data_IF_401530123235
#
_entry.id   IF_401530123235
#
_cell.length_a   1.000
_cell.length_b   1.000
_cell.length_c   1.000
_cell.angle_alpha   90.00
_cell.angle_beta   90.00
_cell.angle_gamma   90.00
#
_symmetry.space_group_name_H-M   'P 1'
#
loop_
_entity.id
_entity.type
_entity.pdbx_description
1 polymer ?
#
# COMPACT_ATOMS: atom_id res chain seq x y z
N UNK A 1 -25.78 -18.03 37.64
CA UNK A 1 -25.57 -17.62 37.08
C UNK A 1 -25.03 -17.63 36.25
N UNK A 2 -25.05 -17.25 36.45
CA UNK A 2 -24.51 -17.28 35.33
C UNK A 2 -24.33 -16.99 34.52
N UNK A 3 -24.39 -17.12 34.24
CA UNK A 3 -23.88 -16.63 33.42
C UNK A 3 -23.93 -16.33 32.86
N UNK A 4 -23.88 -15.98 32.75
CA UNK A 4 -23.93 -15.88 32.56
C UNK A 4 -23.68 -15.23 32.05
N UNK A 5 -24.19 -15.01 32.15
CA UNK A 5 -23.93 -14.60 32.13
C UNK A 5 -23.72 -13.99 30.92
N UNK A 6 -23.94 -14.67 31.45
CA UNK A 6 -23.89 -13.85 30.68
C UNK A 6 -22.60 -14.07 29.92
N UNK A 7 -22.25 -14.58 30.03
CA UNK A 7 -21.44 -14.88 28.60
C UNK A 7 -21.89 -14.13 27.58
N UNK A 8 -22.45 -13.61 27.57
CA UNK A 8 -22.58 -12.73 26.52
C UNK A 8 -21.54 -12.72 26.03
N UNK A 9 -21.04 -13.25 24.79
CA UNK A 9 -19.96 -12.78 24.18
C UNK A 9 -20.48 -11.60 23.49
N UNK A 10 -19.16 -10.83 23.76
CA UNK A 10 -19.32 -9.65 22.96
C UNK A 10 -19.28 -9.75 21.93
N UNK A 11 -20.21 -9.07 20.96
CA UNK A 11 -20.48 -9.50 19.39
C UNK A 11 -19.06 -9.79 18.98
N UNK A 12 -19.16 -10.81 18.06
CA UNK A 12 -17.43 -11.03 17.52
C UNK A 12 -17.00 -9.74 16.23
N UNK A 13 -18.43 -9.55 16.07
CA UNK A 13 -17.95 -8.65 14.63
C UNK A 13 -17.83 -7.38 14.76
N UNK A 14 -17.76 -6.63 16.48
CA UNK A 14 -16.95 -5.39 16.57
C UNK A 14 -15.32 -5.97 16.56
N UNK A 15 -14.79 -5.92 15.23
CA UNK A 15 -13.68 -6.19 15.45
C UNK A 15 -12.52 -5.69 16.45
N UNK A 16 -12.23 -6.33 17.36
CA UNK A 16 -11.37 -5.48 18.49
C UNK A 16 -10.07 -4.69 17.57
N UNK A 17 -10.27 -3.22 18.14
CA UNK A 17 -8.74 -2.42 17.44
C UNK A 17 -8.21 -3.33 17.57
N UNK A 18 -7.18 -3.29 16.45
CA UNK A 18 -6.10 -3.87 16.41
C UNK A 18 -4.97 -3.04 17.35
N UNK A 19 -5.02 -3.11 18.22
CA UNK A 19 -4.39 -2.10 19.52
C UNK A 19 -2.83 -2.39 19.64
N UNK A 20 -2.32 -2.96 18.40
CA UNK A 20 -1.09 -3.35 18.25
C UNK A 20 -0.65 -3.40 16.39
N UNK A 21 -1.50 -2.28 15.96
CA UNK A 21 -1.30 -2.38 15.01
C UNK A 21 -0.41 -1.34 14.41
N UNK A 22 0.80 -1.76 13.91
CA UNK A 22 1.97 -0.45 13.56
C UNK A 22 1.19 0.28 12.11
N UNK A 23 0.69 1.41 12.16
CA UNK A 23 1.02 1.69 10.71
C UNK A 23 1.45 2.98 10.54
N UNK A 24 1.77 3.23 8.90
CA UNK A 24 3.05 4.14 8.79
C UNK A 24 2.42 4.72 7.41
N UNK A 25 3.04 5.77 7.33
CA UNK A 25 2.64 6.15 5.49
C UNK A 25 4.11 6.77 5.24
N UNK A 26 4.43 6.07 3.97
CA UNK A 26 5.83 6.46 3.08
C UNK A 26 5.39 6.72 1.47
N UNK A 27 6.08 7.00 1.57
CA UNK A 27 6.43 8.08 -0.19
C UNK A 27 7.46 6.72 -1.14
N UNK A 28 6.77 6.23 -1.88
CA UNK A 28 7.44 6.20 -3.21
C UNK A 28 7.14 6.36 -4.25
N UNK A 29 7.95 6.66 -5.41
CA UNK A 29 8.26 6.98 -6.61
C UNK A 29 6.95 7.95 -6.72
N UNK A 30 7.37 8.69 -5.65
CA UNK A 30 6.59 10.58 -5.12
C UNK A 30 4.91 10.22 -5.41
N UNK A 31 4.86 9.07 -4.84
CA UNK A 31 3.41 9.12 -3.73
C UNK A 31 3.39 8.38 -2.69
N UNK A 32 2.47 8.86 -1.68
CA UNK A 32 2.04 8.48 -0.86
C UNK A 32 1.13 7.29 -0.15
N UNK A 33 2.14 6.52 0.38
CA UNK A 33 0.87 5.12 0.59
C UNK A 33 0.76 5.09 1.98
N UNK A 34 -0.31 4.26 2.36
CA UNK A 34 -0.73 4.31 3.88
C UNK A 34 0.10 2.87 4.10
N UNK A 35 0.77 2.30 5.17
CA UNK A 35 1.32 0.82 4.67
C UNK A 35 0.99 0.30 6.27
N UNK A 36 0.60 -1.21 6.58
CA UNK A 36 0.50 -1.82 7.48
C UNK A 36 2.17 -2.70 7.54
N UNK A 37 2.26 -3.32 8.82
CA UNK A 37 2.78 -4.80 8.72
C UNK A 37 2.58 -5.67 7.94
N UNK A 38 3.30 -6.81 6.99
CA UNK A 38 2.86 -7.77 5.95
C UNK A 38 1.81 -7.43 5.30
N UNK A 39 1.50 -6.08 4.66
CA UNK A 39 0.85 -5.63 3.93
C UNK A 39 1.27 -5.89 2.47
N UNK A 40 0.69 -6.24 1.86
CA UNK A 40 1.10 -6.27 0.02
C UNK A 40 0.57 -5.13 -0.67
N UNK A 41 1.30 -4.73 -1.43
CA UNK A 41 0.89 -3.11 -2.03
C UNK A 41 1.44 -3.00 -3.58
N UNK A 42 0.59 -2.80 -4.50
CA UNK A 42 1.12 -2.13 -5.85
C UNK A 42 1.56 -0.44 -5.48
N UNK A 43 2.71 -0.33 -6.13
CA UNK A 43 3.15 0.85 -6.19
C UNK A 43 3.94 1.06 -7.82
N UNK A 44 3.60 2.47 -8.26
CA UNK A 44 4.31 2.79 -9.43
C UNK A 44 5.64 2.14 -9.73
N UNK A 45 6.07 1.93 -10.47
CA UNK A 45 7.73 1.19 -10.97
C UNK A 45 8.62 1.61 -10.57
N UNK A 46 9.00 0.54 -9.54
CA UNK A 46 9.97 0.82 -8.65
C UNK A 46 11.73 -0.18 -9.62
N UNK A 47 12.42 0.19 -9.59
CA UNK A 47 13.73 -0.33 -10.60
C UNK A 47 14.12 -1.48 -9.19
N UNK A 48 14.07 -2.78 -9.62
CA UNK A 48 14.89 -4.05 -8.86
C UNK A 48 14.20 -4.97 -9.62
N UNK A 49 14.80 -6.28 -8.89
CA UNK A 49 14.14 -7.59 -9.27
C UNK A 49 13.27 -8.00 -8.12
N UNK A 50 12.30 -9.22 -8.63
CA UNK A 50 12.24 -9.92 -7.16
C UNK A 50 13.01 -10.22 -6.41
N UNK A 51 12.70 -9.90 -4.81
CA UNK A 51 13.39 -10.62 -3.69
C UNK A 51 14.27 -9.18 -3.66
N UNK A 52 14.88 -8.49 -4.20
CA UNK A 52 15.14 -7.26 -4.13
C UNK A 52 14.45 -6.71 -2.21
N UNK A 53 15.11 -6.09 -1.56
CA UNK A 53 14.54 -5.23 -0.31
C UNK A 53 14.58 -3.83 -0.91
N UNK A 54 14.01 -2.89 0.11
CA UNK A 54 13.74 -1.64 -0.78
C UNK A 54 13.75 -0.94 0.99
N UNK A 55 14.29 -0.03 1.18
CA UNK A 55 13.96 0.84 2.23
C UNK A 55 12.89 2.37 1.90
N UNK A 56 11.99 2.49 2.66
CA UNK A 56 10.67 3.41 2.23
C UNK A 56 11.86 4.32 2.92
N UNK A 57 11.05 5.40 2.08
CA UNK A 57 10.88 6.64 2.75
C UNK A 57 9.76 7.16 3.72
N UNK A 58 9.81 7.26 5.14
CA UNK A 58 9.17 7.15 6.12
C UNK A 58 8.99 8.71 6.12
N UNK A 59 7.29 9.02 6.20
CA UNK A 59 6.63 9.91 6.59
C UNK A 59 6.37 10.26 8.06
N UNK A 60 5.07 9.54 8.47
CA UNK A 60 4.71 9.34 9.59
C UNK A 60 4.78 7.96 10.05
N UNK A 61 4.70 7.67 10.75
CA UNK A 61 4.42 6.42 11.88
C UNK A 61 3.87 6.45 13.17
N UNK A 62 2.75 5.39 12.73
CA UNK A 62 2.14 5.38 14.42
C UNK A 62 2.10 4.11 15.08
N UNK A 63 2.62 3.83 16.16
CA UNK A 63 2.59 2.75 16.99
C UNK A 63 2.11 3.09 18.28
N UNK A 64 1.13 2.07 18.20
CA UNK A 64 0.06 1.85 19.53
C UNK A 64 -0.22 3.76 19.97
N UNK A 65 -0.99 4.75 19.42
CA UNK A 65 -1.28 5.52 19.82
C UNK A 65 -0.16 6.83 19.54
N UNK A 66 1.37 6.35 19.92
CA UNK A 66 2.44 7.70 20.00
C UNK A 66 2.45 7.47 18.48
N UNK A 67 2.43 8.98 17.84
CA UNK A 67 2.85 9.86 16.30
C UNK A 67 4.44 10.24 16.16
N UNK A 68 5.05 9.73 15.46
CA UNK A 68 6.52 9.79 15.16
C UNK A 68 6.40 10.66 13.47
N UNK A 69 6.41 11.79 13.49
CA UNK A 69 6.50 12.60 12.24
C UNK A 69 7.76 12.97 11.27
N UNK A 70 7.45 12.66 10.42
CA UNK A 70 8.95 12.98 9.25
C UNK A 70 9.93 12.33 9.60
N UNK A 71 11.54 12.81 9.33
CA UNK A 71 12.72 12.10 9.71
C UNK A 71 12.85 12.01 10.94
N UNK A 72 12.63 12.67 11.83
CA UNK A 72 12.68 12.79 13.46
C UNK A 72 11.90 11.22 13.89
N UNK A 73 11.41 10.64 13.53
CA UNK A 73 11.01 9.73 13.67
C UNK A 73 11.93 8.60 14.23
N UNK A 74 13.15 8.77 13.36
CA UNK A 74 13.94 7.45 13.08
C UNK A 74 14.04 6.16 12.31
N UNK A 75 12.36 6.08 12.08
CA UNK A 75 11.81 4.55 11.86
C UNK A 75 11.87 4.79 10.18
N UNK A 76 12.04 3.56 10.46
CA UNK A 76 12.03 3.09 8.45
C UNK A 76 11.24 1.69 8.25
N UNK A 77 10.59 1.78 7.08
CA UNK A 77 9.94 0.94 6.51
C UNK A 77 10.86 0.04 5.34
N UNK A 78 10.87 -1.29 5.51
CA UNK A 78 11.61 -1.94 4.34
C UNK A 78 10.46 -2.92 3.93
N UNK A 79 10.22 -3.06 2.41
CA UNK A 79 9.50 -3.72 1.53
C UNK A 79 10.48 -4.80 0.62
N UNK A 80 9.51 -6.13 0.25
CA UNK A 80 10.38 -6.82 -0.72
C UNK A 80 9.81 -6.69 -1.65
N UNK A 81 10.45 -6.51 -3.34
CA UNK A 81 10.01 -6.67 -3.94
C UNK A 81 9.47 -7.74 -4.00
N UNK A 82 8.31 -8.31 -4.76
CA UNK A 82 7.01 -9.26 -4.83
C UNK A 82 7.55 -9.86 -6.31
N UNK A 83 7.51 -9.00 -7.31
CA UNK A 83 7.62 -8.52 -8.64
C UNK A 83 7.05 -7.65 -9.55
N UNK A 84 7.49 -7.83 -10.69
CA UNK A 84 6.90 -6.60 -11.42
C UNK A 84 5.65 -7.14 -12.34
N UNK A 85 4.69 -6.00 -12.33
CA UNK A 85 3.51 -6.59 -12.87
C UNK A 85 3.26 -5.18 -14.11
N UNK A 86 1.87 -5.24 -14.82
CA UNK A 86 1.74 -4.30 -15.63
C UNK A 86 -0.01 -4.17 -15.36
N UNK A 87 -0.66 -3.29 -15.39
CA UNK A 87 -2.27 -3.41 -14.98
C UNK A 87 -2.58 -3.32 -16.42
N UNK A 88 -4.06 -3.57 -16.49
CA UNK A 88 -4.89 -3.95 -17.59
C UNK A 88 -4.39 -2.76 -19.05
N UNK A 89 -4.41 -3.10 -19.70
CA UNK A 89 -4.67 -2.09 -21.05
C UNK A 89 -5.53 -1.42 -21.38
N UNK A 90 -5.70 -0.78 -21.79
CA UNK A 90 -6.42 0.40 -21.71
C UNK A 90 -5.55 1.17 -22.95
N UNK A 91 -7.16 1.18 -23.89
CA UNK A 91 -7.02 1.88 -24.96
C UNK A 91 -7.72 3.46 -25.57
N UNK A 92 -6.88 4.63 -25.75
CA UNK A 92 -7.44 5.65 -25.99
C UNK A 92 -7.91 5.92 -27.55
N UNK A 93 -8.85 5.84 -27.61
CA UNK A 93 -9.29 6.36 -29.55
C UNK A 93 -9.97 7.00 -29.68
N UNK A 94 -9.38 7.80 -30.12
CA UNK A 94 -9.74 9.32 -30.57
C UNK A 94 -9.85 9.29 -31.96
N UNK A 95 -11.20 10.37 -32.29
CA UNK A 95 -11.70 10.14 -33.63
C UNK A 95 -12.35 11.84 -34.05
N UNK A 96 -12.18 12.32 -35.07
CA UNK A 96 -12.88 13.69 -34.93
C UNK A 96 -13.39 13.43 -36.35
N UNK A 97 -14.68 13.72 -36.31
CA UNK A 97 -15.83 13.74 -37.45
C UNK A 97 -14.86 14.76 -38.62
N UNK A 98 -15.68 13.94 -40.03
CA UNK A 98 -14.93 14.50 -41.26
C UNK A 98 -13.66 14.97 -41.56
N UNK A 99 -12.86 14.89 -40.71
CA UNK A 99 -10.82 15.19 -40.63
C UNK A 99 -10.11 13.93 -41.30
N UNK A 100 -11.19 12.83 -41.26
CA UNK A 100 -9.93 11.45 -41.26
C UNK A 100 -9.02 11.37 -40.11
N UNK A 101 -9.41 12.08 -39.08
CA UNK A 101 -8.35 11.78 -38.00
C UNK A 101 -9.20 10.81 -37.24
N UNK A 102 -8.15 9.42 -36.67
CA UNK A 102 -8.02 8.35 -36.08
C UNK A 102 -7.17 7.74 -35.23
N UNK A 103 -6.97 8.01 -34.08
CA UNK A 103 -5.46 8.10 -33.51
C UNK A 103 -6.10 6.85 -32.27
N UNK A 104 -5.44 5.23 -31.95
CA UNK A 104 -5.73 4.77 -30.97
C UNK A 104 -4.72 4.16 -30.56
N UNK A 105 -4.33 4.59 -29.35
CA UNK A 105 -2.93 4.37 -28.30
C UNK A 105 -3.33 3.35 -27.19
N UNK A 106 -2.68 2.52 -27.36
CA UNK A 106 -2.55 1.11 -26.01
C UNK A 106 -2.11 2.18 -25.19
N UNK A 107 -2.09 2.06 -24.00
CA UNK A 107 -1.11 2.13 -22.25
C UNK A 107 -1.63 0.72 -21.52
N UNK A 108 -0.42 0.55 -20.92
CA UNK A 108 -0.32 -0.42 -19.42
C UNK A 108 0.39 0.47 -18.78
N UNK A 109 -0.55 0.33 -17.43
CA UNK A 109 0.35 1.18 -16.63
C UNK A 109 1.60 0.17 -16.11
N UNK A 110 2.72 0.19 -15.87
CA UNK A 110 3.73 -0.93 -15.31
C UNK A 110 3.67 -0.38 -13.50
N UNK A 111 3.71 -1.24 -12.76
CA UNK A 111 3.67 -1.76 -11.56
C UNK A 111 4.18 -2.68 -10.79
N UNK A 112 4.69 -2.38 -9.60
CA UNK A 112 5.86 -2.88 -8.54
C UNK A 112 4.92 -3.63 -7.52
N UNK A 113 4.81 -5.14 -7.22
CA UNK A 113 4.25 -5.40 -6.12
C UNK A 113 5.15 -5.49 -4.93
N UNK A 114 5.04 -5.16 -4.18
CA UNK A 114 5.70 -4.95 -3.12
C UNK A 114 5.23 -5.86 -1.31
N UNK A 115 5.38 -6.41 -0.87
CA UNK A 115 5.41 -6.55 0.69
C UNK A 115 6.00 -5.64 1.98
N UNK A 116 5.41 -5.14 2.58
CA UNK A 116 6.18 -4.84 3.75
C UNK A 116 6.49 -5.68 4.81
N UNK A 117 8.14 -5.47 4.46
CA UNK A 117 8.25 -7.04 5.83
C UNK A 117 8.38 -6.31 7.59
N UNK A 118 9.27 -4.93 7.56
CA UNK A 118 9.04 -4.77 8.92
C UNK A 118 8.63 -3.13 8.81
N UNK A 119 7.94 -2.87 9.90
CA UNK A 119 8.29 -0.81 10.55
C UNK A 119 8.97 -0.95 11.83
N UNK A 120 9.88 -0.07 11.93
CA UNK A 120 10.70 -0.10 12.61
C UNK A 120 10.97 1.35 13.17
#
# INVERSE_FOLDING_TARGET
MRFFVGGFSPIPYLCPPNFYSMVAIVRVAGQQFKVEKDQTLYVPRVEGNAGDKLDLEVLLVDTNGKLAVGAASGSKVQAEIVGQLKGDTVIAYKQKRRKGFHKKKGHRTAYTKIKVVSIA
#
